data_IF_463805189078
#
_entry.id   IF_463805189078
#
_cell.length_a   1.000
_cell.length_b   1.000
_cell.length_c   1.000
_cell.angle_alpha   90.00
_cell.angle_beta   90.00
_cell.angle_gamma   90.00
#
_symmetry.space_group_name_H-M   'P 1'
#
loop_
_entity.id
_entity.type
_entity.pdbx_description
1 polymer ?
#
# COMPACT_ATOMS: atom_id res chain seq x y z
N UNK A 1 5.66 -3.43 -7.61
CA UNK A 1 4.87 -2.12 -8.19
C UNK A 1 5.43 -1.30 -8.23
N UNK A 2 6.76 -0.95 -7.18
CA UNK A 2 7.81 0.62 -7.65
C UNK A 2 8.61 0.35 -8.95
N UNK A 3 8.40 -0.76 -9.03
CA UNK A 3 9.30 -1.01 -10.54
C UNK A 3 8.54 -1.06 -11.63
N UNK A 4 7.04 -1.51 -11.78
CA UNK A 4 6.07 -1.22 -13.01
C UNK A 4 6.21 0.27 -12.84
N UNK A 5 5.65 0.89 -11.82
CA UNK A 5 5.47 2.61 -12.01
C UNK A 5 6.38 3.19 -12.61
N UNK A 6 7.83 2.68 -12.23
CA UNK A 6 8.66 3.32 -12.94
C UNK A 6 9.22 3.24 -14.09
N UNK A 7 8.62 1.76 -14.84
CA UNK A 7 8.46 1.95 -15.91
C UNK A 7 7.67 2.05 -16.88
N UNK A 8 6.30 3.41 -16.75
CA UNK A 8 5.41 3.26 -17.49
C UNK A 8 6.27 4.65 -18.05
N UNK A 9 7.52 5.83 -17.32
CA UNK A 9 7.57 6.79 -18.18
C UNK A 9 8.73 6.55 -19.65
N UNK A 10 8.80 5.08 -19.88
CA UNK A 10 9.61 4.78 -20.97
C UNK A 10 8.68 4.05 -21.73
N UNK A 11 7.45 3.78 -21.91
CA UNK A 11 6.64 3.38 -22.74
C UNK A 11 6.33 4.03 -23.60
N UNK A 12 7.01 3.72 -25.07
CA UNK A 12 6.60 4.54 -26.42
C UNK A 12 5.04 4.28 -27.26
N UNK A 13 4.71 3.35 -26.68
CA UNK A 13 4.12 2.48 -27.79
C UNK A 13 2.05 2.61 -27.01
N UNK A 14 1.28 3.16 -27.38
CA UNK A 14 0.09 3.00 -26.70
C UNK A 14 -0.08 1.71 -25.81
N UNK A 15 0.47 0.32 -26.68
CA UNK A 15 -0.21 -1.05 -26.36
C UNK A 15 0.78 -1.30 -25.43
N UNK A 16 1.89 -0.59 -24.89
CA UNK A 16 3.16 -1.09 -23.57
C UNK A 16 2.75 -0.59 -22.58
N UNK A 17 1.83 0.88 -23.13
CA UNK A 17 1.37 2.03 -21.39
C UNK A 17 0.08 0.99 -21.01
N UNK A 18 -0.78 0.25 -21.74
CA UNK A 18 -1.95 -0.61 -21.41
C UNK A 18 -1.32 -1.60 -20.59
N UNK A 19 -0.55 -2.35 -21.23
CA UNK A 19 0.18 -3.50 -20.37
C UNK A 19 0.59 -3.19 -19.04
N UNK A 20 1.39 -2.78 -19.14
CA UNK A 20 2.50 -1.85 -17.89
C UNK A 20 0.81 -1.36 -16.87
N UNK A 21 -0.30 -0.35 -17.44
CA UNK A 21 -1.14 -0.17 -16.43
C UNK A 21 -2.04 -0.92 -16.00
N UNK A 22 -2.13 -2.13 -16.58
CA UNK A 22 -2.90 -3.25 -16.50
C UNK A 22 -1.81 -4.40 -15.48
N UNK A 23 -0.88 -4.80 -15.61
CA UNK A 23 0.28 -4.84 -14.55
C UNK A 23 -0.06 -4.49 -13.47
N UNK A 24 0.34 -3.03 -13.13
CA UNK A 24 0.19 -1.76 -12.32
C UNK A 24 -1.49 -2.12 -11.48
N UNK A 25 -2.16 -2.25 -11.87
CA UNK A 25 -3.67 -2.08 -11.36
C UNK A 25 -3.90 -3.09 -10.87
N UNK A 26 -3.36 -4.23 -11.23
CA UNK A 26 -3.49 -5.98 -11.27
C UNK A 26 -3.01 -6.09 -9.81
N UNK A 27 -1.58 -5.40 -9.64
CA UNK A 27 -0.69 -5.48 -8.01
C UNK A 27 -1.01 -4.36 -7.49
N UNK A 28 -1.26 -2.99 -7.88
CA UNK A 28 -2.48 -2.27 -6.73
C UNK A 28 -3.62 -2.81 -5.75
N UNK A 29 -4.53 -3.79 -6.50
CA UNK A 29 -5.43 -4.76 -5.58
C UNK A 29 -4.62 -5.51 -3.94
N UNK A 30 -3.87 -5.23 -4.16
CA UNK A 30 -2.79 -6.00 -3.12
C UNK A 30 -3.26 -5.38 -1.80
N UNK A 31 -2.80 -3.73 -2.13
CA UNK A 31 -3.15 -2.82 -1.18
C UNK A 31 -4.71 -2.61 -0.64
N UNK A 32 -5.73 -3.05 -1.36
CA UNK A 32 -6.88 -2.41 -1.40
C UNK A 32 -7.62 -4.00 -0.46
N UNK A 33 -7.33 -5.15 -1.07
CA UNK A 33 -7.94 -6.23 -0.19
C UNK A 33 -6.77 -7.12 0.82
N UNK A 34 -5.84 -6.55 1.27
CA UNK A 34 -5.14 -7.21 2.35
C UNK A 34 -4.81 -6.29 3.44
N UNK A 35 -5.59 -5.32 3.76
CA UNK A 35 -5.68 -4.57 5.21
C UNK A 35 -6.82 -5.04 5.77
N UNK A 36 -8.05 -4.72 5.19
CA UNK A 36 -9.10 -5.63 5.64
C UNK A 36 -9.07 -7.10 5.97
N UNK A 37 -8.69 -8.27 5.50
CA UNK A 37 -7.68 -9.28 5.82
C UNK A 37 -7.02 -9.41 6.89
N UNK A 38 -6.09 -8.64 7.33
CA UNK A 38 -5.42 -8.36 8.14
C UNK A 38 -5.58 -7.98 9.31
N UNK A 39 -6.99 -6.97 9.34
CA UNK A 39 -7.66 -6.35 10.24
C UNK A 39 -8.94 -8.24 10.84
N UNK A 40 -9.13 -8.18 10.09
CA UNK A 40 -10.28 -9.78 10.31
C UNK A 40 -9.52 -10.46 11.26
N UNK A 41 -7.85 -11.02 10.67
CA UNK A 41 -7.38 -11.88 11.13
C UNK A 41 -6.62 -11.58 12.43
N UNK A 42 -6.36 -10.45 13.09
CA UNK A 42 -5.44 -9.91 14.24
C UNK A 42 -6.19 -9.41 15.02
N UNK A 43 -7.35 -8.71 14.85
CA UNK A 43 -7.77 -8.32 15.91
C UNK A 43 -9.51 -8.96 16.34
N UNK A 44 -9.96 -9.00 17.52
CA UNK A 44 -11.27 -9.88 18.36
C UNK A 44 -12.68 -8.85 17.42
N UNK A 45 -13.40 -9.60 17.57
CA UNK A 45 -14.56 -9.09 16.56
C UNK A 45 -15.15 -7.96 17.36
N UNK A 46 -15.34 -7.73 18.29
CA UNK A 46 -15.34 -6.47 19.07
C UNK A 46 -14.90 -5.03 18.50
N UNK A 47 -13.56 -5.22 18.42
CA UNK A 47 -12.78 -4.09 17.67
C UNK A 47 -12.95 -4.06 16.17
N UNK A 48 -12.79 -5.17 15.54
CA UNK A 48 -12.39 -5.19 13.72
C UNK A 48 -13.45 -3.74 13.46
N UNK A 49 -14.95 -3.84 13.69
CA UNK A 49 -16.06 -2.46 13.44
C UNK A 49 -15.01 -0.92 13.77
N UNK A 50 -14.32 -1.19 14.65
CA UNK A 50 -13.73 0.51 14.90
C UNK A 50 -13.05 0.34 13.98
N UNK A 51 -11.78 -0.52 14.11
CA UNK A 51 -10.28 -0.38 13.51
C UNK A 51 -10.20 -0.47 12.02
N UNK A 52 -11.59 -1.08 11.10
CA UNK A 52 -11.76 -0.83 9.94
C UNK A 52 -12.37 0.71 9.71
N UNK A 53 -13.34 0.90 10.65
CA UNK A 53 -13.73 2.71 10.41
C UNK A 53 -12.54 3.24 10.80
N UNK A 54 -11.69 3.43 11.24
CA UNK A 54 -10.48 4.12 11.45
C UNK A 54 -9.61 3.54 9.95
N UNK A 55 -9.50 3.19 9.63
CA UNK A 55 -8.48 2.84 8.57
C UNK A 55 -9.54 2.82 7.34
N UNK A 56 -10.96 2.80 7.39
CA UNK A 56 -11.94 3.38 5.76
C UNK A 56 -11.62 5.01 5.93
N UNK A 57 -11.76 5.16 7.13
CA UNK A 57 -11.11 7.25 7.10
C UNK A 57 -9.82 8.04 6.50
N UNK A 58 -9.25 6.74 6.82
CA UNK A 58 -7.92 7.28 6.70
C UNK A 58 -7.37 7.44 4.82
N UNK A 59 -8.05 6.22 4.55
CA UNK A 59 -8.01 5.96 2.77
C UNK A 59 -8.84 7.07 2.09
N UNK A 60 -10.04 7.23 2.73
CA UNK A 60 -10.90 8.69 2.18
C UNK A 60 -10.17 9.68 2.30
N UNK A 61 -9.42 9.87 3.25
CA UNK A 61 -8.97 10.97 3.65
C UNK A 61 -7.83 11.64 2.20
N UNK A 62 -7.19 10.20 2.43
CA UNK A 62 -6.07 10.49 1.33
C UNK A 62 -6.45 10.34 0.23
N UNK A 63 -7.29 9.84 -0.52
CA UNK A 63 -8.30 9.90 -1.61
C UNK A 63 -8.80 11.17 -2.07
N UNK A 64 -9.02 11.93 -0.96
CA UNK A 64 -9.91 13.38 -1.39
C UNK A 64 -8.48 14.50 -1.56
N UNK A 65 -7.27 13.93 -0.68
CA UNK A 65 -6.26 15.33 -1.09
C UNK A 65 -5.00 14.77 -2.08
N UNK A 66 -5.33 13.37 -2.51
CA UNK A 66 -4.00 12.84 -3.37
C UNK A 66 -4.67 13.68 -5.11
N UNK A 67 -5.89 13.86 -5.22
CA UNK A 67 -5.28 14.62 -6.69
C UNK A 67 -4.76 16.26 -6.58
N UNK A 68 -5.06 16.29 -6.01
CA UNK A 68 -4.29 18.18 -5.19
C UNK A 68 -3.02 17.40 -5.36
N UNK A 69 -2.52 16.81 -4.29
CA UNK A 69 -0.82 16.55 -4.20
C UNK A 69 -0.81 16.14 -5.66
N UNK A 70 -0.92 15.50 -6.56
CA UNK A 70 -0.88 14.95 -7.76
C UNK A 70 -0.76 15.76 -8.74
N UNK A 71 -1.82 16.80 -8.86
CA UNK A 71 -2.05 17.78 -9.60
C UNK A 71 -0.50 18.88 -9.54
N UNK A 72 -0.27 19.03 -8.18
CA UNK A 72 1.25 19.69 -7.80
C UNK A 72 2.17 19.35 -8.11
N UNK A 73 2.46 17.71 -8.30
CA UNK A 73 3.47 17.47 -8.38
C UNK A 73 4.01 17.20 -10.47
N UNK A 74 2.70 17.08 -10.88
CA UNK A 74 2.65 17.74 -12.38
C UNK A 74 2.95 19.08 -12.56
N UNK A 75 2.97 19.85 -12.00
CA UNK A 75 3.89 20.68 -12.46
C UNK A 75 4.75 21.51 -12.18
N UNK A 76 5.55 20.35 -11.66
CA UNK A 76 7.20 19.92 -11.31
C UNK A 76 8.12 18.91 -12.23
N UNK A 77 7.18 18.37 -13.02
CA UNK A 77 7.13 17.70 -14.41
C UNK A 77 6.03 16.48 -14.68
N UNK A 78 5.89 16.22 -15.97
CA UNK A 78 5.44 15.31 -16.38
C UNK A 78 5.55 13.82 -15.53
N UNK A 79 6.92 13.34 -15.37
CA UNK A 79 7.04 11.98 -14.51
C UNK A 79 6.97 12.23 -12.93
N UNK A 80 7.19 13.17 -12.55
CA UNK A 80 7.36 13.27 -11.33
C UNK A 80 6.29 12.74 -10.24
N UNK A 81 4.87 12.71 -10.49
CA UNK A 81 4.03 11.91 -9.83
C UNK A 81 4.37 10.54 -10.27
N UNK A 82 4.90 9.82 -10.97
CA UNK A 82 5.38 8.56 -10.88
C UNK A 82 6.41 8.30 -9.78
N UNK A 83 7.42 9.60 -9.81
CA UNK A 83 8.83 9.08 -8.65
C UNK A 83 8.25 9.08 -7.05
N UNK A 84 7.34 9.99 -7.48
CA UNK A 84 6.43 10.44 -5.61
C UNK A 84 5.76 8.89 -5.19
N UNK A 85 4.93 8.16 -6.58
CA UNK A 85 4.13 7.31 -6.20
C UNK A 85 5.22 5.91 -5.79
N UNK A 86 6.65 5.88 -6.61
CA UNK A 86 7.27 4.91 -6.76
C UNK A 86 7.99 5.06 -4.72
N UNK A 87 8.40 5.84 -4.13
CA UNK A 87 8.84 6.49 -3.40
C UNK A 87 7.73 5.92 -2.33
N UNK A 88 6.76 6.65 -2.13
CA UNK A 88 5.64 6.41 -1.31
C UNK A 88 5.47 4.75 -0.96
N UNK A 89 5.28 4.02 -2.04
CA UNK A 89 5.06 2.30 -2.20
C UNK A 89 6.09 1.97 -1.27
N UNK A 90 7.69 2.30 -1.83
CA UNK A 90 8.90 2.05 -1.17
C UNK A 90 8.51 2.03 0.49
N UNK A 91 8.60 3.09 0.70
CA UNK A 91 8.11 3.74 2.05
C UNK A 91 7.25 2.23 2.89
N UNK A 92 6.19 2.44 2.05
CA UNK A 92 4.87 1.53 2.39
C UNK A 92 5.26 -0.09 3.11
N UNK A 93 6.34 -0.47 1.44
CA UNK A 93 6.81 -1.86 1.94
C UNK A 93 7.71 -1.23 2.95
N UNK A 94 8.47 -0.57 3.58
CA UNK A 94 9.31 -0.87 4.63
C UNK A 94 8.82 -0.76 5.97
N UNK A 95 7.59 0.09 6.00
CA UNK A 95 7.07 0.02 7.32
C UNK A 95 6.18 -1.17 7.19
N UNK A 96 5.81 -1.80 6.42
CA UNK A 96 5.37 -2.84 6.57
C UNK A 96 6.18 -4.32 7.13
N UNK A 97 7.14 -4.17 6.53
CA UNK A 97 8.04 -5.48 6.92
C UNK A 97 8.67 -5.06 8.36
N UNK A 98 9.06 -4.04 8.90
CA UNK A 98 8.94 -3.53 9.87
C UNK A 98 7.84 -4.04 10.93
N UNK A 99 6.52 -3.20 10.66
CA UNK A 99 5.25 -4.08 11.57
C UNK A 99 5.18 -5.66 11.48
N UNK A 100 5.73 -6.15 10.17
CA UNK A 100 5.41 -7.32 10.51
C UNK A 100 6.21 -8.54 11.17
N UNK A 101 7.28 -7.76 11.04
CA UNK A 101 8.54 -8.58 11.78
C UNK A 101 8.48 -8.73 13.30
N UNK A 102 7.44 -7.40 13.89
CA UNK A 102 7.43 -7.23 15.07
C UNK A 102 6.52 -7.85 15.92
N UNK A 103 5.72 -8.19 14.90
CA UNK A 103 4.22 -8.98 15.14
C UNK A 103 4.72 -10.62 15.35
N UNK A 104 5.66 -10.94 14.38
CA UNK A 104 6.12 -12.57 14.47
C UNK A 104 6.67 -12.65 15.86
N UNK A 105 7.92 -11.67 16.08
CA UNK A 105 8.52 -11.72 16.89
C UNK A 105 7.75 -12.15 18.71
N UNK A 106 6.89 -11.60 18.09
CA UNK A 106 6.19 -11.65 19.83
C UNK A 106 5.13 -12.77 19.54
N UNK A 107 5.10 -13.20 18.27
CA UNK A 107 3.52 -14.57 18.77
C UNK A 107 4.76 -15.68 18.69
N UNK A 108 6.04 -15.61 18.35
CA UNK A 108 7.41 -16.63 19.02
C UNK A 108 7.19 -16.55 20.25
N UNK A 109 7.86 -15.40 20.95
CA UNK A 109 8.00 -15.46 22.39
C UNK A 109 6.86 -15.91 23.33
N UNK A 110 5.39 -15.75 22.96
CA UNK A 110 4.25 -16.34 23.92
C UNK A 110 4.25 -17.84 23.37
N UNK A 111 4.62 -18.54 22.53
CA UNK A 111 5.01 -19.33 22.04
C UNK A 111 5.94 -20.60 22.63
N UNK A 112 7.12 -19.80 23.25
CA UNK A 112 7.91 -20.43 24.56
C UNK A 112 7.38 -20.31 25.78
N UNK A 113 7.13 -19.23 26.14
CA UNK A 113 6.51 -18.67 27.63
C UNK A 113 5.40 -19.68 28.22
N UNK A 114 4.78 -20.33 27.66
CA UNK A 114 3.74 -21.78 27.63
C UNK A 114 4.33 -22.87 28.06
N UNK A 115 4.21 -23.19 29.54
CA UNK A 115 4.93 -24.54 29.49
C UNK A 115 3.83 -25.39 29.37
N UNK A 116 4.06 -26.85 28.02
CA UNK A 116 3.28 -27.72 28.14
C UNK A 116 2.59 -28.32 29.35
#
# INVERSE_FOLDING_TARGET
LAVTVVLFPFGTQPLEILVFYSIWAGLDMVDISVPPLAIAEKYPKERRASIMGVYSMSVSLLSMIGPALISFALLLGDNVPFYVKAIMNSLGVVFFIIAARTSQVKDDEILFETPK
#
